data_IF_094921311496
#
_entry.id   IF_094921311496
#
_cell.length_a   1.000
_cell.length_b   1.000
_cell.length_c   1.000
_cell.angle_alpha   90.00
_cell.angle_beta   90.00
_cell.angle_gamma   90.00
#
_symmetry.space_group_name_H-M   'P 1'
#
loop_
_entity.id
_entity.type
_entity.pdbx_description
1 polymer ?
#
# COMPACT_ATOMS: atom_id res chain seq x y z
N UNK A 1 -10.12 18.13 -1.59
CA UNK A 1 -11.09 18.04 -0.26
C UNK A 1 -12.45 18.09 0.12
N UNK A 2 -13.16 18.58 -0.91
CA UNK A 2 -14.38 18.00 -0.62
C UNK A 2 -15.54 16.92 -0.85
N UNK A 3 -15.34 16.39 -1.87
CA UNK A 3 -15.13 15.09 -2.37
C UNK A 3 -14.60 14.20 -1.33
N UNK A 4 -13.03 14.09 -1.21
CA UNK A 4 -12.63 13.20 -0.39
C UNK A 4 -12.84 12.95 1.08
N UNK A 5 -13.29 14.44 1.80
CA UNK A 5 -13.97 14.60 3.27
C UNK A 5 -14.73 13.43 2.95
N UNK A 6 -15.72 13.09 2.48
CA UNK A 6 -17.39 12.19 2.08
C UNK A 6 -16.49 10.38 2.06
N UNK A 7 -15.20 10.36 1.24
CA UNK A 7 -14.43 9.13 1.15
C UNK A 7 -13.92 8.80 2.29
N UNK A 8 -13.44 9.44 3.21
CA UNK A 8 -12.64 9.32 4.26
C UNK A 8 -13.52 9.30 5.19
N UNK A 9 -14.61 9.53 5.52
CA UNK A 9 -15.95 9.11 6.40
C UNK A 9 -16.72 7.78 6.34
N UNK A 10 -16.67 7.58 4.87
CA UNK A 10 -17.67 6.22 4.33
C UNK A 10 -15.86 5.24 5.06
N UNK A 11 -14.65 5.39 4.78
CA UNK A 11 -13.59 4.40 4.88
C UNK A 11 -13.26 4.28 5.88
N UNK A 12 -13.89 5.50 7.24
CA UNK A 12 -13.47 4.78 8.68
C UNK A 12 -14.40 3.93 9.10
N UNK A 13 -15.86 4.58 8.26
CA UNK A 13 -16.93 3.21 9.29
C UNK A 13 -16.75 1.88 8.42
N UNK A 14 -15.98 1.92 7.57
CA UNK A 14 -15.62 0.38 6.78
C UNK A 14 -14.53 -0.41 7.74
N UNK A 15 -13.22 0.08 7.82
CA UNK A 15 -12.42 0.23 8.87
C UNK A 15 -13.04 -0.38 9.79
N UNK A 16 -14.04 0.29 10.78
CA UNK A 16 -14.65 -0.28 12.26
C UNK A 16 -15.08 -1.57 11.66
N UNK A 17 -15.79 -1.68 10.50
CA UNK A 17 -16.85 -3.04 10.09
C UNK A 17 -15.44 -4.15 9.96
N UNK A 18 -14.63 -3.77 9.16
CA UNK A 18 -13.52 -4.79 8.88
C UNK A 18 -12.80 -5.14 10.01
N UNK A 19 -12.43 -4.24 10.85
CA UNK A 19 -11.96 -4.60 12.63
C UNK A 19 -12.13 -5.34 13.03
N UNK A 20 -14.16 -5.36 13.44
CA UNK A 20 -14.56 -6.26 14.33
C UNK A 20 -14.62 -7.97 13.33
N UNK A 21 -13.91 -8.01 12.01
CA UNK A 21 -13.57 -8.94 11.33
C UNK A 21 -12.22 -9.59 11.37
N UNK A 22 -11.50 -8.87 12.40
CA UNK A 22 -9.93 -8.95 12.17
C UNK A 22 -9.07 -8.76 11.09
N UNK A 23 -10.16 -7.80 10.56
CA UNK A 23 -8.85 -7.34 9.17
C UNK A 23 -8.69 -5.93 9.12
N UNK A 24 -7.24 -5.34 9.10
CA UNK A 24 -6.87 -4.47 9.16
C UNK A 24 -6.30 -3.84 8.45
N UNK A 25 -6.14 -2.23 7.87
CA UNK A 25 -5.45 -2.04 6.99
C UNK A 25 -4.44 -0.88 7.61
N UNK A 26 -3.20 -0.65 6.80
CA UNK A 26 -2.44 0.19 7.48
C UNK A 26 -1.23 0.77 6.01
N UNK A 27 -0.77 1.82 6.68
CA UNK A 27 -0.39 2.42 5.13
C UNK A 27 0.82 3.57 5.63
N UNK A 28 1.97 3.27 5.05
CA UNK A 28 3.29 4.40 5.23
C UNK A 28 3.67 4.98 3.42
N UNK A 29 4.14 6.13 4.23
CA UNK A 29 4.56 6.61 3.15
C UNK A 29 6.05 6.05 2.71
N UNK A 30 5.84 4.88 1.56
CA UNK A 30 7.14 3.97 1.13
C UNK A 30 8.35 5.23 0.60
N UNK A 31 7.89 5.94 -0.49
CA UNK A 31 9.09 7.14 -0.72
C UNK A 31 8.27 8.41 -0.60
N UNK A 32 9.21 9.43 -0.25
CA UNK A 32 8.83 10.49 -1.06
C UNK A 32 9.64 11.95 -1.04
N UNK A 33 9.99 12.76 -1.99
CA UNK A 33 10.26 13.69 -3.16
C UNK A 33 11.95 12.79 -2.99
N UNK A 34 12.30 11.18 -3.32
CA UNK A 34 12.87 10.61 -3.90
C UNK A 34 13.90 9.82 -2.40
N UNK A 35 13.30 10.62 -1.07
CA UNK A 35 13.75 9.51 0.17
C UNK A 35 12.74 8.40 0.34
N UNK A 36 13.77 7.13 0.76
CA UNK A 36 12.56 5.87 0.72
C UNK A 36 12.74 5.92 2.27
N UNK A 37 11.54 5.03 2.67
CA UNK A 37 11.54 4.79 4.13
C UNK A 37 11.75 3.19 4.05
N UNK A 38 11.53 2.68 5.32
CA UNK A 38 12.67 1.17 5.42
C UNK A 38 11.45 -0.11 4.76
N UNK A 39 11.75 -0.94 3.60
CA UNK A 39 10.93 -1.54 3.60
C UNK A 39 10.24 -2.59 4.32
N UNK A 40 8.79 -2.42 3.84
CA UNK A 40 8.20 -3.59 4.43
C UNK A 40 8.65 -4.73 4.40
N UNK A 41 9.05 -5.56 5.59
CA UNK A 41 9.76 -6.86 5.80
C UNK A 41 8.10 -7.93 5.90
N UNK A 42 8.80 -9.60 4.53
CA UNK A 42 7.78 -9.98 4.40
C UNK A 42 7.70 -11.08 5.39
N UNK A 43 8.28 -11.07 6.41
CA UNK A 43 7.90 -11.68 7.66
C UNK A 43 7.52 -11.14 8.59
N UNK A 44 6.90 -11.55 9.21
CA UNK A 44 6.49 -11.86 10.59
C UNK A 44 6.61 -10.53 11.73
N UNK A 45 5.37 -10.01 11.82
CA UNK A 45 5.55 -8.98 12.68
C UNK A 45 5.36 -7.68 12.31
N UNK A 46 3.95 -7.61 11.14
CA UNK A 46 3.89 -5.87 11.28
C UNK A 46 3.20 -4.97 12.37
N UNK A 47 4.04 -5.08 12.87
CA UNK A 47 3.80 -3.85 14.07
C UNK A 47 3.80 -2.52 13.39
N UNK A 48 2.94 -1.97 12.64
CA UNK A 48 2.45 -1.36 12.15
C UNK A 48 2.54 -0.05 13.53
N UNK A 49 2.73 0.54 13.86
CA UNK A 49 2.24 1.67 15.34
C UNK A 49 1.37 2.23 14.29
N UNK A 50 0.44 2.92 14.91
CA UNK A 50 -0.56 3.74 14.63
C UNK A 50 -0.02 5.05 14.08
N UNK A 51 -0.14 5.71 12.69
CA UNK A 51 0.71 7.48 13.19
C UNK A 51 0.61 8.03 14.18
N UNK A 52 1.13 8.59 15.24
CA UNK A 52 1.05 9.89 15.64
C UNK A 52 0.82 10.89 15.26
N UNK A 53 -0.34 11.46 15.45
CA UNK A 53 -0.34 12.85 15.00
C UNK A 53 0.37 13.84 15.07
N UNK A 54 0.49 14.36 14.11
CA UNK A 54 1.46 16.11 13.55
C UNK A 54 2.66 14.92 12.87
N UNK A 55 2.70 13.52 12.81
CA UNK A 55 4.22 12.52 12.26
C UNK A 55 3.81 12.13 10.86
N UNK A 56 4.67 11.62 9.79
CA UNK A 56 4.18 11.19 8.74
C UNK A 56 4.12 9.79 9.47
N UNK A 57 3.33 8.68 8.56
CA UNK A 57 3.36 7.62 8.51
C UNK A 57 4.49 6.82 7.98
N UNK A 58 5.61 6.84 8.96
CA UNK A 58 6.60 5.93 8.39
C UNK A 58 7.10 4.52 9.25
N UNK A 59 7.78 3.40 8.39
CA UNK A 59 8.38 2.72 9.73
C UNK A 59 9.50 3.25 10.04
N UNK A 60 10.62 3.69 9.00
CA UNK A 60 11.41 4.18 10.36
C UNK A 60 11.19 5.90 10.37
N UNK A 61 11.40 6.28 11.37
CA UNK A 61 10.67 7.33 12.03
C UNK A 61 11.88 8.23 11.73
N UNK A 62 13.60 7.92 11.36
CA UNK A 62 14.85 8.59 11.18
C UNK A 62 14.26 9.01 9.88
N UNK A 63 13.85 9.34 8.89
CA UNK A 63 13.28 9.32 7.67
C UNK A 63 12.17 10.42 7.73
N UNK A 64 11.48 11.08 8.30
CA UNK A 64 10.94 12.20 8.65
C UNK A 64 11.31 13.27 8.13
N UNK A 65 12.75 13.42 8.92
CA UNK A 65 13.19 14.83 8.73
C UNK A 65 14.14 15.16 7.43
N UNK A 66 14.19 14.06 6.73
CA UNK A 66 14.83 14.10 5.42
C UNK A 66 14.07 14.71 4.51
N UNK A 67 12.81 13.58 4.27
CA UNK A 67 11.57 13.67 3.64
C UNK A 67 10.85 15.40 3.68
N UNK A 68 10.99 15.48 4.92
CA UNK A 68 10.23 17.05 5.25
C UNK A 68 11.27 17.99 4.50
N UNK A 69 12.62 17.93 4.67
CA UNK A 69 13.50 18.96 3.74
C UNK A 69 13.33 18.88 2.36
N UNK A 70 13.11 17.73 2.19
CA UNK A 70 13.01 17.78 0.87
C UNK A 70 12.04 17.99 0.07
N UNK A 71 10.61 18.15 0.74
CA UNK A 71 9.50 18.93 0.46
C UNK A 71 9.97 20.34 0.65
N UNK A 72 10.46 20.79 1.72
CA UNK A 72 10.71 22.42 1.96
C UNK A 72 11.67 22.83 1.08
N UNK A 73 12.56 22.17 0.46
CA UNK A 73 13.42 22.78 -0.78
C UNK A 73 12.81 22.90 -1.72
N UNK A 74 12.05 21.74 -2.34
CA UNK A 74 11.11 21.74 -3.93
C UNK A 74 10.29 22.83 -3.43
N UNK A 75 9.36 23.28 -2.11
CA UNK A 75 8.66 24.49 -2.33
C UNK A 75 9.49 26.07 -1.74
N UNK A 76 10.50 26.12 -1.58
CA UNK A 76 11.21 27.09 -1.71
C UNK A 76 11.63 27.81 -3.08
N UNK A 77 11.88 26.39 -3.99
CA UNK A 77 11.93 26.64 -5.65
C UNK A 77 10.70 27.15 -6.09
N UNK A 78 9.22 27.15 -5.25
CA UNK A 78 8.15 27.10 -6.09
C UNK A 78 7.85 26.05 -7.06
N UNK A 79 8.09 24.76 -6.29
CA UNK A 79 7.64 23.42 -6.88
C UNK A 79 7.14 22.29 -5.83
N UNK A 80 7.01 21.20 -6.42
CA UNK A 80 6.09 20.56 -5.64
C UNK A 80 6.74 18.89 -5.59
N UNK A 81 6.16 18.16 -5.17
CA UNK A 81 6.95 16.64 -4.94
C UNK A 81 6.04 15.46 -4.74
N UNK A 82 6.29 14.04 -5.64
CA UNK A 82 5.49 13.43 -5.33
C UNK A 82 5.70 12.20 -4.06
N UNK A 83 4.90 11.03 -4.42
CA UNK A 83 5.40 9.70 -3.23
C UNK A 83 4.79 8.54 -3.49
N UNK A 84 4.89 7.89 -2.79
CA UNK A 84 4.59 6.54 -3.07
C UNK A 84 4.20 6.14 -1.23
N UNK A 85 2.66 5.61 -1.48
CA UNK A 85 2.54 5.12 -0.49
C UNK A 85 2.47 3.53 -0.48
N UNK A 86 2.65 2.72 0.37
CA UNK A 86 2.55 1.44 0.39
C UNK A 86 1.55 0.58 1.57
N UNK A 87 0.39 0.06 1.19
CA UNK A 87 -0.71 -0.24 2.08
C UNK A 87 -0.52 -1.98 2.23
N UNK A 88 -0.76 -2.08 3.40
CA UNK A 88 -0.83 -3.66 3.84
C UNK A 88 -2.14 -3.98 4.20
N UNK A 89 -2.94 -4.84 4.14
CA UNK A 89 -4.27 -5.32 4.71
C UNK A 89 -4.27 -6.47 4.96
N UNK A 90 -4.10 -6.91 6.37
CA UNK A 90 -4.13 -8.08 6.96
C UNK A 90 -5.32 -8.97 7.62
N UNK A 91 -5.39 -10.19 7.84
CA UNK A 91 -6.62 -10.33 8.24
C UNK A 91 -7.97 -11.02 6.83
N UNK A 92 -7.52 -10.82 5.94
CA UNK A 92 -8.40 -10.80 4.53
C UNK A 92 -8.46 -12.40 4.76
N UNK A 93 -9.77 -13.11 4.53
CA UNK A 93 -9.77 -14.43 4.14
C UNK A 93 -9.54 -14.94 2.46
N UNK A 94 -8.69 -15.98 2.67
CA UNK A 94 -8.79 -16.60 1.21
C UNK A 94 -9.87 -16.80 0.64
N UNK A 95 -10.08 -16.52 -1.00
CA UNK A 95 -11.38 -16.72 -1.33
C UNK A 95 -12.18 -15.72 -1.70
N UNK A 96 -11.81 -14.76 -1.07
CA UNK A 96 -12.63 -13.20 -1.76
C UNK A 96 -11.98 -12.77 -3.03
N UNK A 97 -12.36 -12.61 -3.88
CA UNK A 97 -12.32 -11.71 -5.15
C UNK A 97 -12.95 -12.95 -6.31
N UNK A 98 -13.41 -12.19 -7.33
CA UNK A 98 -14.42 -12.88 -8.47
C UNK A 98 -13.57 -12.24 -9.70
N UNK A 99 -12.45 -13.31 -10.45
CA UNK A 99 -12.22 -12.60 -11.96
C UNK A 99 -13.27 -13.27 -12.87
N UNK A 100 -13.20 -12.59 -13.77
CA UNK A 100 -12.11 -11.57 -14.38
C UNK A 100 -12.52 -9.72 -13.98
N UNK A 101 -13.30 -9.17 -13.67
CA UNK A 101 -13.51 -8.05 -13.79
C UNK A 101 -13.45 -7.58 -12.48
N UNK A 102 -14.08 -8.34 -11.04
CA UNK A 102 -14.08 -7.81 -9.80
C UNK A 102 -13.11 -8.65 -9.35
N UNK A 103 -12.00 -8.89 -9.56
CA UNK A 103 -10.69 -9.28 -8.87
C UNK A 103 -10.59 -7.94 -7.78
N UNK A 104 -9.68 -9.12 -6.76
CA UNK A 104 -9.35 -8.28 -5.61
C UNK A 104 -8.28 -6.94 -5.95
N UNK A 105 -7.60 -6.91 -7.09
CA UNK A 105 -6.75 -5.76 -7.87
C UNK A 105 -8.29 -5.04 -8.24
N UNK A 106 -8.51 -4.99 -9.39
CA UNK A 106 -8.92 -4.65 -9.72
C UNK A 106 -10.49 -3.66 -9.26
N UNK A 107 -10.80 -4.36 -7.84
CA UNK A 107 -11.82 -3.36 -7.05
C UNK A 107 -11.06 -2.14 -6.30
N UNK A 108 -9.61 -2.90 -5.38
CA UNK A 108 -8.79 -1.56 -5.04
C UNK A 108 -8.71 -1.01 -6.27
N UNK A 109 -7.80 -1.29 -6.93
CA UNK A 109 -7.11 0.24 -8.50
C UNK A 109 -8.56 1.11 -8.64
N UNK A 110 -9.53 0.23 -8.64
CA UNK A 110 -11.14 1.64 -8.81
C UNK A 110 -11.12 2.07 -7.98
N UNK A 111 -11.10 1.63 -6.58
CA UNK A 111 -11.33 2.86 -5.55
C UNK A 111 -9.73 3.51 -5.74
N UNK A 112 -8.78 2.88 -6.26
CA UNK A 112 -7.91 4.05 -5.63
C UNK A 112 -7.40 4.73 -6.67
N UNK A 113 -7.83 4.29 -7.97
CA UNK A 113 -8.17 5.91 -9.16
C UNK A 113 -8.77 7.01 -8.99
N UNK A 114 -10.20 6.61 -8.17
CA UNK A 114 -10.99 7.79 -7.65
C UNK A 114 -10.43 8.51 -6.24
N UNK A 115 -8.87 8.74 -5.82
CA UNK A 115 -8.18 9.57 -5.41
C UNK A 115 -7.62 10.61 -6.06
N UNK A 116 -7.69 11.77 -5.99
CA UNK A 116 -7.09 12.62 -6.92
C UNK A 116 -5.78 12.33 -7.30
N UNK A 117 -4.94 12.60 -7.68
CA UNK A 117 -3.26 12.53 -7.67
C UNK A 117 -3.07 10.81 -7.91
N UNK A 118 -3.69 10.08 -7.78
CA UNK A 118 -3.34 9.15 -8.05
C UNK A 118 -3.03 8.76 -9.10
N UNK A 119 -1.87 8.19 -10.18
CA UNK A 119 -1.23 7.97 -10.93
C UNK A 119 -0.92 6.74 -11.37
N UNK A 120 -0.74 5.67 -10.59
CA UNK A 120 -0.35 4.56 -10.74
C UNK A 120 -0.48 3.41 -9.41
N UNK A 121 -0.92 2.02 -9.79
CA UNK A 121 -0.91 1.29 -8.42
C UNK A 121 -0.24 0.20 -9.22
N UNK A 122 0.85 -0.02 -8.33
CA UNK A 122 1.06 -1.78 -7.88
C UNK A 122 0.76 -2.76 -7.06
N UNK A 123 0.79 -4.83 -6.97
CA UNK A 123 0.64 -5.01 -6.34
C UNK A 123 1.39 -6.43 -5.96
N UNK A 124 1.93 -6.59 -4.78
CA UNK A 124 3.01 -7.66 -4.58
C UNK A 124 4.44 -6.62 -4.70
N UNK A 125 5.15 -7.77 -5.72
CA UNK A 125 6.49 -7.59 -6.14
C UNK A 125 6.44 -6.24 -7.41
N UNK A 126 5.15 -5.92 -7.74
CA UNK A 126 4.76 -5.26 -8.80
C UNK A 126 5.29 -4.94 -10.41
N UNK A 127 5.77 -3.67 -10.50
CA UNK A 127 6.77 -3.62 -11.82
C UNK A 127 7.86 -4.61 -12.13
N UNK A 128 8.41 -4.74 -10.53
CA UNK A 128 9.75 -5.53 -10.58
C UNK A 128 9.82 -7.34 -10.89
N UNK A 129 8.14 -7.51 -11.11
CA UNK A 129 7.94 -8.71 -11.84
C UNK A 129 8.91 -9.04 -12.86
N UNK A 130 9.04 -7.90 -13.59
CA UNK A 130 9.62 -8.26 -15.49
C UNK A 130 11.19 -8.39 -15.46
N UNK A 131 11.87 -8.37 -14.17
CA UNK A 131 13.23 -8.55 -13.99
C UNK A 131 13.06 -10.32 -13.11
N UNK A 132 12.00 -10.78 -12.68
CA UNK A 132 12.06 -12.02 -12.02
C UNK A 132 11.90 -13.16 -13.19
N UNK A 133 12.65 -14.17 -12.84
CA UNK A 133 11.96 -15.80 -13.53
C UNK A 133 10.73 -15.99 -12.82
N UNK A 134 10.20 -17.36 -13.46
CA UNK A 134 8.97 -17.69 -13.01
C UNK A 134 9.15 -18.38 -11.54
N UNK A 135 10.24 -19.23 -11.47
CA UNK A 135 10.84 -19.95 -10.31
C UNK A 135 11.09 -18.61 -8.86
N UNK A 136 11.08 -17.31 -9.04
CA UNK A 136 11.54 -16.64 -8.31
C UNK A 136 10.41 -16.03 -7.96
N UNK A 137 9.32 -15.57 -9.14
CA UNK A 137 8.07 -15.19 -8.69
C UNK A 137 7.11 -15.72 -8.08
N UNK A 138 7.18 -16.90 -7.98
CA UNK A 138 6.14 -17.87 -7.57
C UNK A 138 6.19 -17.92 -6.16
N UNK A 139 5.17 -17.98 -5.58
CA UNK A 139 4.90 -18.11 -4.10
C UNK A 139 4.36 -19.18 -3.71
N UNK A 140 5.23 -20.71 -3.49
CA UNK A 140 4.70 -22.06 -3.35
C UNK A 140 4.20 -21.72 -1.95
N UNK A 141 3.19 -22.53 -2.08
CA UNK A 141 1.82 -23.30 -0.86
C UNK A 141 3.21 -24.00 0.46
N UNK A 142 3.02 -23.59 0.99
CA UNK A 142 3.39 -24.30 2.43
C UNK A 142 2.66 -24.76 3.98
N UNK A 143 2.71 -25.18 4.75
CA UNK A 143 1.89 -25.67 5.87
C UNK A 143 2.36 -24.45 7.26
N UNK A 144 1.95 -23.67 7.77
CA UNK A 144 2.57 -23.21 9.47
C UNK A 144 1.45 -22.90 10.08
N UNK A 145 1.79 -23.42 11.04
CA UNK A 145 1.04 -23.69 12.47
C UNK A 145 -0.62 -24.23 12.07
N UNK A 146 -0.42 -25.01 10.98
CA UNK A 146 -1.88 -25.90 11.22
C UNK A 146 -2.60 -25.36 9.61
N UNK A 147 -2.49 -23.90 9.28
CA UNK A 147 -2.79 -23.01 8.40
C UNK A 147 -2.10 -23.21 7.13
N UNK A 148 -2.28 -23.21 5.57
CA UNK A 148 -1.79 -23.34 4.34
C UNK A 148 -1.78 -22.04 4.23
N UNK A 149 -0.17 -21.42 3.89
CA UNK A 149 0.24 -20.03 3.77
C UNK A 149 1.33 -20.14 2.31
N UNK A 150 1.49 -18.87 1.76
CA UNK A 150 2.86 -18.94 0.83
C UNK A 150 4.18 -18.73 1.53
N UNK A 151 5.31 -19.54 1.25
CA UNK A 151 6.37 -19.26 1.70
C UNK A 151 7.40 -17.80 1.45
N UNK A 152 6.58 -17.17 0.27
CA UNK A 152 6.83 -15.29 -0.08
C UNK A 152 5.52 -14.96 -0.11
N UNK A 153 5.54 -13.79 -0.51
CA UNK A 153 4.20 -12.85 -0.45
C UNK A 153 4.36 -11.80 -1.83
N UNK A 154 5.26 -12.37 -3.01
CA UNK A 154 5.80 -11.46 -4.44
C UNK A 154 4.20 -11.36 -4.95
N UNK A 155 3.43 -12.08 -5.29
CA UNK A 155 1.84 -11.68 -5.63
C UNK A 155 0.87 -11.02 -4.52
N UNK A 156 1.75 -10.44 -3.52
CA UNK A 156 0.90 -9.36 -2.33
C UNK A 156 -0.35 -10.10 -1.80
N UNK A 157 -0.68 -10.96 -1.80
CA UNK A 157 -1.73 -12.18 -0.85
C UNK A 157 -2.97 -12.16 -1.85
N UNK A 158 -2.74 -11.89 -3.14
CA UNK A 158 -3.61 -12.07 -4.37
C UNK A 158 -3.16 -13.47 -5.19
N UNK A 159 -3.79 -14.64 -5.79
CA UNK A 159 -3.38 -15.16 -6.54
C UNK A 159 -4.64 -15.13 -7.71
N UNK A 160 -4.60 -15.51 -8.85
CA UNK A 160 -5.69 -15.34 -10.04
C UNK A 160 -6.74 -14.47 -9.91
N UNK A 161 -6.89 -13.19 -9.14
CA UNK A 161 -7.53 -12.36 -8.83
C UNK A 161 -8.30 -12.65 -7.29
N UNK A 162 -7.63 -13.58 -6.51
CA UNK A 162 -8.79 -13.72 -5.32
C UNK A 162 -7.32 -13.99 -4.29
N UNK A 163 -7.76 -13.19 -2.90
CA UNK A 163 -7.49 -13.07 -2.00
C UNK A 163 -6.93 -15.10 -1.26
N UNK A 164 -5.36 -15.10 -1.09
CA UNK A 164 -5.28 -16.38 -0.53
C UNK A 164 -5.00 -16.24 0.78
N UNK A 165 -5.39 -15.24 1.29
CA UNK A 165 -4.69 -15.68 3.30
C UNK A 165 -3.69 -14.91 3.46
N UNK A 166 -2.68 -14.91 2.73
CA UNK A 166 -1.41 -13.62 3.13
C UNK A 166 -1.90 -12.34 2.76
N UNK A 167 -1.39 -11.15 3.58
CA UNK A 167 -1.53 -9.66 3.78
C UNK A 167 -1.37 -9.25 2.25
N UNK A 168 -2.64 -8.18 1.90
CA UNK A 168 -2.64 -7.66 0.74
C UNK A 168 -1.75 -6.68 0.80
N UNK A 169 -0.97 -6.64 -0.40
CA UNK A 169 0.09 -5.72 -0.45
C UNK A 169 0.30 -4.56 -1.37
N UNK A 170 -0.18 -3.30 -1.63
CA UNK A 170 0.00 -2.71 -2.65
C UNK A 170 0.28 -1.36 -2.59
N UNK A 171 1.25 -0.37 -3.49
CA UNK A 171 1.27 0.52 -3.75
C UNK A 171 0.82 1.40 -4.67
N UNK A 172 0.29 2.63 -4.25
CA UNK A 172 0.00 3.97 -4.69
C UNK A 172 1.00 4.80 -5.30
N UNK A 173 1.18 5.44 -6.19
CA UNK A 173 1.90 6.96 -6.69
C UNK A 173 0.94 7.68 -6.84
N UNK A 174 1.59 8.86 -6.05
CA UNK A 174 1.02 10.23 -6.10
C UNK A 174 1.60 11.35 -6.83
N UNK A 175 1.12 11.70 -7.47
CA UNK A 175 2.33 12.79 -9.02
C UNK A 175 2.05 14.20 -7.74
N UNK A 176 3.47 14.83 -8.13
CA UNK A 176 3.28 16.62 -7.73
C UNK A 176 2.15 17.19 -8.03
N UNK A 177 1.62 18.27 -7.51
CA UNK A 177 1.22 18.95 -7.32
C UNK A 177 1.46 19.88 -8.60
N UNK A 178 0.52 19.94 -9.61
CA UNK A 178 0.59 20.79 -10.51
C UNK A 178 0.26 22.16 -10.58
N UNK A 179 0.06 22.85 -9.78
CA UNK A 179 -0.06 24.73 -9.36
C UNK A 179 1.23 24.64 -8.69
N UNK A 180 2.09 24.91 -9.98
CA UNK A 180 4.09 25.52 -9.06
C UNK A 180 3.86 26.61 -9.76
N UNK A 181 4.64 27.03 -9.67
CA UNK A 181 5.62 29.02 -9.78
C UNK A 181 6.59 28.77 -10.52
N UNK A 182 7.03 27.86 -11.34
CA UNK A 182 7.69 27.41 -12.60
C UNK A 182 7.32 27.46 -13.51
#
# INVERSE_FOLDING_TARGET
GRITAASVAAGSICEHILAQRGIKVYTHIARCAGVEDAPLSSSAGLIMAEPQPGHFALLDPEKEAPMQAAIRAAGAEGDSVGGILETVITGVPAGIGEPFFDSVESEIAHLAFAIPAVKGIEFGAGFAFADLRGSQANDPFTMRDGKVVTATNKNGGINGGIANGMPVVFRTVVKPTPSIYK
#
